data_IF_730520738847
#
_entry.id   IF_730520738847
#
_cell.length_a   1.000
_cell.length_b   1.000
_cell.length_c   1.000
_cell.angle_alpha   90.00
_cell.angle_beta   90.00
_cell.angle_gamma   90.00
#
_symmetry.space_group_name_H-M   'P 1'
#
loop_
_entity.id
_entity.type
_entity.pdbx_description
1 polymer ?
#
# COMPACT_ATOMS: atom_id res chain seq x y z
N UNK A 1 35.43 16.69 3.12
CA UNK A 1 34.62 16.13 3.59
C UNK A 1 34.85 14.72 3.80
N UNK A 2 34.57 13.72 4.80
CA UNK A 2 34.90 12.59 5.11
C UNK A 2 34.31 12.02 3.69
N UNK A 3 34.97 10.84 3.09
CA UNK A 3 34.06 9.98 2.34
C UNK A 3 32.70 9.30 2.91
N UNK A 4 31.26 10.14 2.59
CA UNK A 4 29.78 9.56 3.25
C UNK A 4 29.40 8.39 2.19
N UNK A 5 30.12 7.23 2.68
CA UNK A 5 29.65 5.67 2.32
C UNK A 5 28.38 6.02 2.83
N UNK A 6 27.19 5.83 2.39
CA UNK A 6 26.09 5.83 3.20
C UNK A 6 26.04 4.36 3.78
N UNK A 7 25.41 4.43 5.65
CA UNK A 7 25.84 4.16 6.25
C UNK A 7 24.61 2.59 6.12
N UNK A 8 25.42 1.70 6.06
CA UNK A 8 24.43 0.39 6.47
C UNK A 8 23.03 0.48 7.28
N UNK A 9 22.08 -0.35 7.48
CA UNK A 9 21.07 0.01 8.42
C UNK A 9 21.61 -0.53 10.12
N UNK A 10 22.39 -1.56 10.20
CA UNK A 10 23.52 -1.73 11.31
C UNK A 10 23.59 -1.05 11.88
N UNK A 11 24.58 0.30 11.43
CA UNK A 11 25.16 1.06 11.50
C UNK A 11 24.60 3.09 11.99
N UNK A 12 23.39 2.78 11.83
CA UNK A 12 22.51 3.82 12.11
C UNK A 12 21.76 3.65 13.94
N UNK A 13 22.32 4.60 14.66
CA UNK A 13 21.79 5.06 15.41
C UNK A 13 19.82 4.42 15.69
N UNK A 14 19.74 3.79 16.71
CA UNK A 14 18.30 3.05 17.34
C UNK A 14 17.21 4.60 17.54
N UNK A 15 17.94 5.49 17.75
CA UNK A 15 17.13 7.15 18.09
C UNK A 15 16.65 7.32 16.26
N UNK A 16 17.46 7.06 15.20
CA UNK A 16 16.93 6.92 13.68
C UNK A 16 16.32 5.98 13.20
N UNK A 17 16.09 5.24 14.09
CA UNK A 17 15.00 4.01 13.35
C UNK A 17 13.81 3.63 13.70
N UNK A 18 13.04 3.19 13.28
CA UNK A 18 10.95 2.97 13.80
C UNK A 18 10.99 2.19 15.14
N UNK A 19 10.71 2.25 16.34
CA UNK A 19 10.64 1.96 17.21
C UNK A 19 9.05 0.93 16.98
N UNK A 20 9.25 -0.16 16.21
CA UNK A 20 8.34 -1.54 16.00
C UNK A 20 7.52 -2.33 17.20
N UNK A 21 8.12 -1.84 18.33
CA UNK A 21 7.70 -2.36 19.68
C UNK A 21 6.42 -2.36 19.71
N UNK A 22 5.84 -1.06 19.46
CA UNK A 22 5.08 -0.60 19.31
C UNK A 22 3.28 -1.50 18.98
N UNK A 23 3.79 -2.41 17.52
CA UNK A 23 2.72 -3.03 17.24
C UNK A 23 3.50 -4.63 17.88
N UNK A 24 4.09 -5.26 17.76
CA UNK A 24 4.71 -6.81 18.52
C UNK A 24 6.36 -6.66 19.23
N UNK A 25 6.26 -6.84 20.36
CA UNK A 25 7.43 -6.94 21.41
C UNK A 25 8.50 -7.83 20.95
N UNK A 26 7.91 -8.84 20.08
CA UNK A 26 8.63 -10.37 19.62
C UNK A 26 8.68 -10.85 18.62
N UNK A 27 8.93 -11.25 17.55
CA UNK A 27 8.26 -11.99 16.74
C UNK A 27 7.34 -13.34 17.03
N UNK A 28 7.76 -14.08 18.53
CA UNK A 28 6.76 -14.59 18.46
C UNK A 28 5.37 -14.32 18.64
N UNK A 29 5.27 -13.13 18.98
CA UNK A 29 4.13 -12.48 18.92
C UNK A 29 3.03 -12.66 17.27
N UNK A 30 4.23 -11.62 17.06
CA UNK A 30 3.82 -11.49 15.69
C UNK A 30 2.94 -13.27 15.10
N UNK A 31 4.02 -13.60 15.20
CA UNK A 31 3.36 -15.28 14.41
C UNK A 31 2.33 -15.88 14.78
N UNK A 32 2.56 -15.47 16.46
CA UNK A 32 1.07 -16.15 17.08
C UNK A 32 -0.22 -15.23 16.48
N UNK A 33 0.17 -13.93 16.04
CA UNK A 33 -1.15 -12.89 15.61
C UNK A 33 -1.20 -13.55 14.00
N UNK A 34 -0.22 -14.01 12.93
CA UNK A 34 -0.39 -14.33 11.86
C UNK A 34 -1.04 -15.34 11.52
N UNK A 35 -1.17 -16.75 12.50
CA UNK A 35 -1.66 -17.49 12.68
C UNK A 35 -3.20 -17.68 12.91
N UNK A 36 -3.42 -16.69 13.53
CA UNK A 36 -5.25 -16.60 13.84
C UNK A 36 -5.77 -16.10 12.45
N UNK A 37 -5.16 -15.55 11.09
CA UNK A 37 -6.15 -14.78 10.26
C UNK A 37 -6.79 -16.28 9.64
N UNK A 38 -6.12 -17.48 9.29
CA UNK A 38 -7.50 -18.70 9.29
C UNK A 38 -8.71 -18.43 9.65
N UNK A 39 -8.38 -18.64 10.98
CA UNK A 39 -9.74 -18.54 12.20
C UNK A 39 -10.60 -17.41 11.79
N UNK A 40 -9.95 -16.43 11.52
CA UNK A 40 -11.05 -14.98 11.34
C UNK A 40 -11.49 -15.21 10.29
N UNK A 41 -10.57 -15.43 8.91
CA UNK A 41 -11.15 -15.55 7.94
C UNK A 41 -12.54 -16.84 7.65
N UNK A 42 -12.47 -17.84 8.17
CA UNK A 42 -13.16 -18.91 8.42
C UNK A 42 -14.71 -18.39 9.23
N UNK A 43 -14.70 -17.83 10.42
CA UNK A 43 -15.49 -17.14 10.68
C UNK A 43 -16.30 -16.09 9.95
N UNK A 44 -15.33 -15.19 9.52
CA UNK A 44 -16.68 -13.94 7.94
C UNK A 44 -16.69 -14.97 7.03
N UNK A 45 -16.23 -15.98 6.70
CA UNK A 45 -16.75 -17.21 5.20
C UNK A 45 -18.07 -17.63 5.91
N UNK A 46 -18.20 -17.72 6.91
CA UNK A 46 -19.62 -18.69 7.50
C UNK A 46 -20.62 -17.74 7.11
N UNK A 47 -20.67 -16.20 6.99
CA UNK A 47 -21.52 -15.13 6.50
C UNK A 47 -21.96 -15.74 4.86
N UNK A 48 -21.19 -16.02 4.12
CA UNK A 48 -21.81 -15.94 2.94
C UNK A 48 -22.72 -16.41 3.10
N UNK A 49 -23.53 -15.60 1.65
CA UNK A 49 -25.04 -16.20 1.24
C UNK A 49 -25.63 -15.38 2.10
N UNK A 50 -25.86 -14.76 3.51
CA UNK A 50 -26.32 -14.50 4.38
C UNK A 50 -26.66 -13.42 4.83
N UNK A 51 -25.70 -12.58 4.15
CA UNK A 51 -25.97 -10.89 4.63
C UNK A 51 -27.16 -10.44 4.48
N UNK A 52 -28.11 -10.55 3.68
CA UNK A 52 -29.24 -10.16 3.50
C UNK A 52 -30.62 -11.07 4.74
N UNK A 53 -30.33 -12.25 5.22
CA UNK A 53 -31.19 -12.77 6.43
C UNK A 53 -31.70 -11.69 7.27
N UNK A 54 -30.89 -10.85 8.37
CA UNK A 54 -31.46 -10.07 8.89
C UNK A 54 -30.34 -8.95 9.57
N UNK A 55 -31.09 -7.96 9.72
CA UNK A 55 -29.71 -6.95 10.40
C UNK A 55 -28.97 -7.19 11.47
N UNK A 56 -29.34 -7.69 12.28
CA UNK A 56 -28.34 -8.88 13.11
C UNK A 56 -27.03 -9.20 12.44
N UNK A 57 -27.56 -10.15 11.38
CA UNK A 57 -26.70 -11.01 10.65
C UNK A 57 -25.61 -10.48 9.98
N UNK A 58 -26.06 -9.56 9.77
CA UNK A 58 -25.34 -8.30 8.92
C UNK A 58 -24.12 -7.81 9.83
N UNK A 59 -24.97 -7.25 10.89
CA UNK A 59 -23.91 -6.65 11.77
C UNK A 59 -22.61 -7.74 12.13
N UNK A 60 -23.35 -8.57 12.62
CA UNK A 60 -22.31 -9.99 13.25
C UNK A 60 -20.95 -9.72 12.21
N UNK A 61 -21.47 -9.87 10.77
CA UNK A 61 -20.53 -9.82 9.40
C UNK A 61 -19.89 -8.70 9.56
N UNK A 62 -20.14 -7.67 9.73
CA UNK A 62 -19.44 -6.27 9.76
C UNK A 62 -18.39 -6.49 10.82
N UNK A 63 -18.71 -7.34 11.83
CA UNK A 63 -17.76 -6.87 13.06
C UNK A 63 -16.78 -7.74 13.02
N UNK A 64 -17.46 -9.29 12.04
CA UNK A 64 -16.14 -10.38 11.68
C UNK A 64 -15.43 -9.54 10.99
N UNK A 65 -15.71 -8.45 9.56
CA UNK A 65 -14.89 -8.45 8.34
C UNK A 65 -13.71 -7.18 9.46
N UNK A 66 -14.10 -6.40 10.53
CA UNK A 66 -13.61 -5.48 11.05
C UNK A 66 -12.09 -6.17 11.92
N UNK A 67 -12.64 -7.41 12.84
CA UNK A 67 -11.88 -7.86 13.48
C UNK A 67 -10.82 -8.67 12.73
N UNK A 68 -11.24 -9.68 11.41
CA UNK A 68 -10.30 -9.33 10.18
C UNK A 68 -8.91 -8.91 9.92
N UNK A 69 -9.35 -7.39 9.48
CA UNK A 69 -9.31 -6.57 8.81
C UNK A 69 -7.95 -5.84 9.63
N UNK A 70 -8.32 -5.60 11.11
CA UNK A 70 -7.56 -5.20 12.09
C UNK A 70 -6.08 -6.13 12.31
N UNK A 71 -6.30 -6.87 12.45
CA UNK A 71 -5.92 -8.67 13.04
C UNK A 71 -4.61 -8.31 11.13
N UNK A 72 -5.11 -8.38 10.10
CA UNK A 72 -4.60 -8.54 8.67
C UNK A 72 -3.43 -7.00 8.72
N UNK A 73 -3.84 -6.22 8.91
CA UNK A 73 -3.29 -4.57 9.49
C UNK A 73 -2.54 -4.56 10.02
N UNK A 74 -2.47 -5.39 10.98
CA UNK A 74 -1.35 -4.90 12.16
C UNK A 74 -0.09 -6.31 12.03
N UNK A 75 -0.50 -7.24 11.26
CA UNK A 75 0.38 -8.35 10.70
C UNK A 75 1.51 -7.96 9.77
N UNK A 76 0.36 -6.85 8.80
CA UNK A 76 0.92 -6.71 7.81
C UNK A 76 2.19 -5.51 7.83
N UNK A 77 1.56 -4.55 8.46
CA UNK A 77 2.37 -3.30 8.82
C UNK A 77 3.47 -3.45 9.68
N UNK A 78 3.72 -4.48 10.72
CA UNK A 78 4.87 -5.02 11.23
C UNK A 78 5.82 -5.88 9.94
N UNK A 79 5.36 -6.41 9.43
CA UNK A 79 6.31 -6.89 8.30
C UNK A 79 6.53 -6.28 7.21
N UNK A 80 5.85 -5.22 6.89
CA UNK A 80 6.35 -4.21 5.85
C UNK A 80 6.99 -3.34 6.56
N UNK A 81 7.10 -3.01 7.66
CA UNK A 81 7.76 -1.61 7.46
C UNK A 81 9.21 -2.47 8.19
N UNK A 82 9.34 -3.16 8.48
CA UNK A 82 10.46 -3.98 8.80
C UNK A 82 11.11 -4.17 7.32
N UNK A 83 10.52 -4.97 6.50
CA UNK A 83 11.07 -5.02 4.86
C UNK A 83 11.54 -3.70 4.46
N UNK A 84 10.88 -2.48 4.63
CA UNK A 84 11.12 -1.50 3.70
C UNK A 84 12.29 -0.50 4.59
N UNK A 85 12.42 -0.86 5.81
CA UNK A 85 13.81 -1.09 6.49
C UNK A 85 15.15 -1.28 6.33
N UNK A 86 14.89 -2.65 5.58
CA UNK A 86 16.21 -2.86 4.98
C UNK A 86 15.39 -4.03 4.08
N UNK A 87 15.58 -3.93 2.40
CA UNK A 87 15.34 -4.80 1.55
C UNK A 87 16.20 -5.88 1.47
N UNK A 88 17.51 -5.82 2.07
CA UNK A 88 18.46 -6.78 1.95
C UNK A 88 18.71 -7.71 3.22
N UNK A 89 17.54 -7.51 3.65
CA UNK A 89 17.12 -8.27 5.05
C UNK A 89 16.06 -9.56 4.99
N UNK A 90 16.98 -11.30 4.38
CA UNK A 90 16.26 -12.24 3.85
C UNK A 90 15.16 -12.69 5.39
N UNK A 91 15.18 -12.10 6.25
CA UNK A 91 14.41 -12.70 7.38
C UNK A 91 13.04 -11.67 7.21
N UNK A 92 13.62 -10.54 7.25
CA UNK A 92 12.26 -9.68 6.79
C UNK A 92 11.52 -9.54 5.57
N UNK A 93 12.01 -10.05 4.83
CA UNK A 93 11.30 -10.33 3.40
C UNK A 93 10.62 -11.59 3.33
N UNK A 94 11.48 -12.56 4.08
CA UNK A 94 10.06 -14.05 4.61
C UNK A 94 9.18 -13.03 5.22
N UNK A 95 9.37 -13.02 5.85
CA UNK A 95 7.87 -11.78 6.88
C UNK A 95 7.00 -11.38 6.29
N UNK A 96 7.41 -10.47 5.49
CA UNK A 96 6.48 -9.70 4.15
C UNK A 96 5.56 -10.74 3.35
N UNK A 97 6.91 -12.00 2.65
CA UNK A 97 5.93 -12.77 1.88
C UNK A 97 4.97 -13.47 2.36
N UNK A 98 5.19 -14.07 3.37
CA UNK A 98 4.51 -15.09 4.75
C UNK A 98 3.19 -14.17 4.79
N UNK A 99 2.78 -12.96 5.12
CA UNK A 99 1.63 -12.42 5.30
C UNK A 99 0.89 -11.60 3.86
N UNK A 100 1.75 -11.20 2.61
CA UNK A 100 0.96 -11.47 1.86
C UNK A 100 0.31 -12.35 1.28
N UNK A 101 1.24 -13.77 1.64
CA UNK A 101 0.23 -15.11 1.52
C UNK A 101 -0.74 -14.88 1.85
N UNK A 102 -1.17 -14.99 3.24
CA UNK A 102 -1.98 -14.88 4.36
C UNK A 102 -2.96 -14.26 3.56
N UNK A 103 -2.46 -12.62 3.50
CA UNK A 103 -3.53 -11.40 2.43
C UNK A 103 -4.43 -11.80 1.58
N UNK A 104 -3.67 -12.56 0.61
CA UNK A 104 -3.64 -12.83 -0.64
C UNK A 104 -5.18 -13.84 -0.26
N UNK A 105 -4.63 -15.06 0.34
CA UNK A 105 -5.56 -16.45 1.07
C UNK A 105 -7.08 -15.73 1.11
N UNK A 106 -6.99 -14.36 2.21
CA UNK A 106 -8.09 -13.71 3.08
C UNK A 106 -8.62 -12.70 1.64
N UNK A 107 -8.76 -12.32 0.86
CA UNK A 107 -9.04 -11.81 0.05
C UNK A 107 -9.86 -12.64 -0.53
N UNK A 108 -8.90 -13.44 -1.21
CA UNK A 108 -9.54 -14.26 -2.01
C UNK A 108 -11.54 -14.87 -1.41
N UNK A 109 -11.21 -15.22 -0.43
CA UNK A 109 -12.20 -16.06 1.22
C UNK A 109 -13.28 -14.99 1.07
N UNK A 110 -12.65 -13.39 1.37
CA UNK A 110 -13.96 -12.67 1.60
C UNK A 110 -14.67 -11.75 0.74
N UNK A 111 -13.90 -12.01 -0.63
CA UNK A 111 -14.21 -11.86 -2.30
C UNK A 111 -15.99 -11.70 -2.14
N UNK A 112 -16.88 -12.57 -1.60
CA UNK A 112 -18.26 -12.62 -1.92
C UNK A 112 -18.69 -11.26 -0.82
N UNK A 113 -18.11 -10.30 0.00
CA UNK A 113 -19.12 -9.18 0.94
C UNK A 113 -19.48 -8.65 0.38
N UNK A 114 -18.49 -7.43 -0.78
CA UNK A 114 -19.17 -6.41 -1.22
C UNK A 114 -20.05 -6.73 -2.11
N UNK A 115 -20.07 -7.88 -3.17
CA UNK A 115 -21.34 -8.66 -4.41
C UNK A 115 -22.50 -8.70 -2.99
N UNK A 116 -22.26 -9.17 -2.44
CA UNK A 116 -23.86 -9.44 -1.25
C UNK A 116 -24.41 -8.60 -0.69
N UNK A 117 -23.36 -7.38 -0.67
CA UNK A 117 -23.92 -5.97 0.39
C UNK A 117 -24.59 -5.32 -0.69
N UNK A 118 -24.23 -5.08 -1.75
CA UNK A 118 -24.90 -4.31 -2.78
C UNK A 118 -26.00 -5.25 -3.41
N UNK A 119 -26.09 -6.68 -3.41
CA UNK A 119 -27.26 -7.22 -3.30
C UNK A 119 -28.77 -7.01 -2.86
N UNK A 120 -28.33 -6.30 -1.26
CA UNK A 120 -29.44 -6.30 -0.02
C UNK A 120 -30.19 -5.12 -0.98
N UNK A 121 -31.62 -5.29 -1.10
CA UNK A 121 -32.22 -4.04 -1.63
C UNK A 121 -32.03 -2.46 -1.31
N UNK A 122 -31.89 -1.43 -1.21
CA UNK A 122 -31.99 -0.07 -1.21
C UNK A 122 -32.34 0.17 0.04
N UNK A 123 -33.91 -0.32 0.53
CA UNK A 123 -35.05 0.54 1.05
C UNK A 123 -34.98 -0.96 2.63
N UNK A 124 -34.28 -1.76 2.55
CA UNK A 124 -33.83 -2.75 3.85
C UNK A 124 -32.95 -2.30 3.94
N UNK A 125 -31.35 -2.14 3.19
CA UNK A 125 -30.30 -1.94 4.40
C UNK A 125 -30.33 -0.69 4.26
N UNK A 126 -31.05 0.67 4.22
CA UNK A 126 -31.32 1.77 4.26
C UNK A 126 -31.90 2.11 5.69
N UNK A 127 -33.10 0.77 5.96
CA UNK A 127 -33.63 0.58 6.85
C UNK A 127 -32.84 0.08 8.47
N UNK A 128 -31.87 -0.23 7.63
CA UNK A 128 -30.81 -0.95 8.76
C UNK A 128 -29.86 -0.31 9.44
N UNK A 129 -29.40 0.52 8.45
CA UNK A 129 -27.86 1.29 9.03
C UNK A 129 -28.62 2.51 9.98
N UNK A 130 -29.95 2.98 9.92
CA UNK A 130 -30.33 4.07 11.07
C UNK A 130 -30.43 3.44 12.59
N UNK A 131 -30.49 2.08 12.51
CA UNK A 131 -30.22 1.58 14.22
C UNK A 131 -29.24 1.80 14.64
N UNK A 132 -29.05 2.65 15.89
CA UNK A 132 -28.21 3.23 17.25
C UNK A 132 -26.28 2.15 16.84
N UNK A 133 -27.20 0.55 16.93
CA UNK A 133 -25.85 -0.28 16.80
C UNK A 133 -25.11 -0.44 15.32
N UNK A 134 -25.14 0.46 14.00
CA UNK A 134 -24.65 0.50 12.89
C UNK A 134 -24.28 2.50 12.68
N UNK A 135 -23.87 2.57 13.94
CA UNK A 135 -23.63 3.78 13.93
C UNK A 135 -21.84 3.82 13.76
N UNK A 136 -21.06 2.96 13.95
CA UNK A 136 -19.91 3.26 13.39
C UNK A 136 -19.52 2.76 11.95
N UNK A 137 -20.52 2.04 11.28
CA UNK A 137 -20.39 1.66 10.02
C UNK A 137 -21.13 2.25 9.12
N UNK A 138 -21.87 3.19 9.39
CA UNK A 138 -23.30 3.64 8.48
C UNK A 138 -22.56 4.79 7.61
N UNK A 139 -21.18 5.19 7.67
CA UNK A 139 -20.67 5.79 6.19
C UNK A 139 -19.67 4.62 5.21
N UNK A 140 -19.27 4.15 5.97
CA UNK A 140 -19.01 3.00 5.05
C UNK A 140 -20.10 2.08 4.21
N UNK A 141 -21.03 1.84 4.66
CA UNK A 141 -22.07 1.22 4.34
C UNK A 141 -22.56 2.24 3.05
N UNK A 142 -23.38 3.50 3.50
CA UNK A 142 -23.64 4.37 2.57
C UNK A 142 -22.52 5.01 1.10
N UNK A 143 -21.64 4.74 1.55
CA UNK A 143 -19.90 4.83 0.67
C UNK A 143 -20.30 3.63 -0.74
N UNK A 144 -20.16 2.48 0.07
CA UNK A 144 -20.40 1.55 -0.77
C UNK A 144 -21.72 1.68 -1.35
N UNK A 145 -22.71 2.10 -1.29
CA UNK A 145 -24.20 2.05 -1.94
C UNK A 145 -24.14 3.31 -3.03
N UNK A 146 -23.00 4.29 -2.51
CA UNK A 146 -23.13 5.63 -3.51
C UNK A 146 -22.55 4.64 -4.46
N UNK A 147 -21.52 3.96 -4.59
CA UNK A 147 -20.26 3.05 -5.31
C UNK A 147 -21.20 2.50 -6.65
N UNK A 148 -22.48 2.01 -5.57
CA UNK A 148 -23.25 0.69 -6.68
C UNK A 148 -23.57 1.15 -7.82
N UNK A 149 -23.71 2.57 -8.56
CA UNK A 149 -24.47 2.92 -9.92
C UNK A 149 -22.97 2.71 -11.11
N UNK A 150 -21.62 3.23 -10.35
CA UNK A 150 -20.56 3.06 -10.86
C UNK A 150 -19.74 1.56 -11.06
N UNK A 151 -20.40 0.38 -10.18
CA UNK A 151 -19.82 -0.93 -10.50
C UNK A 151 -20.04 -1.50 -11.27
N UNK A 152 -19.06 -1.93 -12.30
CA UNK A 152 -19.48 -2.61 -13.65
C UNK A 152 -20.08 -4.54 -13.88
N UNK A 153 -20.65 -4.80 -14.84
CA UNK A 153 -21.00 -6.34 -14.60
C UNK A 153 -19.89 -6.95 -14.47
N UNK A 154 -19.82 -8.15 -14.30
CA UNK A 154 -19.02 -9.27 -13.61
C UNK A 154 -18.34 -9.61 -14.62
N UNK A 155 -18.90 -9.41 -16.08
CA UNK A 155 -18.01 -9.50 -17.70
C UNK A 155 -17.41 -8.48 -17.53
N UNK A 156 -17.77 -7.30 -17.49
CA UNK A 156 -17.04 -5.99 -17.44
C UNK A 156 -16.10 -5.76 -17.08
N UNK A 157 -15.82 -6.07 -15.40
CA UNK A 157 -14.95 -5.90 -14.74
C UNK A 157 -13.77 -7.54 -15.37
N UNK A 158 -13.95 -8.49 -15.81
CA UNK A 158 -13.45 -9.44 -16.03
C UNK A 158 -12.62 -8.58 -16.97
N UNK A 159 -12.94 -8.35 -17.98
CA UNK A 159 -12.78 -7.65 -19.16
C UNK A 159 -11.46 -6.42 -18.46
N UNK A 160 -11.73 -5.93 -18.03
CA UNK A 160 -10.78 -5.10 -17.09
C UNK A 160 -9.99 -5.76 -16.53
N UNK A 161 -10.32 -6.53 -16.05
CA UNK A 161 -8.88 -7.26 -14.79
C UNK A 161 -7.89 -7.47 -16.25
N UNK A 162 -8.38 -8.54 -17.42
CA UNK A 162 -7.54 -9.14 -17.96
C UNK A 162 -6.30 -7.83 -18.77
N UNK A 163 -7.63 -6.44 -19.21
CA UNK A 163 -6.39 -5.38 -19.33
C UNK A 163 -5.68 -4.56 -18.28
N UNK A 164 -5.58 -4.90 -17.52
CA UNK A 164 -4.83 -4.47 -16.31
C UNK A 164 -3.03 -4.55 -16.25
N UNK A 165 -2.61 -5.59 -16.95
CA UNK A 165 -1.28 -5.70 -17.21
C UNK A 165 -0.97 -4.75 -18.15
N UNK A 166 -1.56 -5.06 -19.59
CA UNK A 166 -1.40 -3.61 -20.56
C UNK A 166 -1.61 -2.38 -20.01
N UNK A 167 -2.56 -2.04 -18.97
CA UNK A 167 -2.58 -1.18 -18.53
C UNK A 167 -1.48 -0.07 -17.68
N UNK A 168 -0.74 -1.45 -17.01
CA UNK A 168 0.67 -0.50 -16.10
C UNK A 168 1.68 -0.81 -17.28
N UNK A 169 1.79 -1.28 -18.29
CA UNK A 169 3.04 -1.23 -19.04
C UNK A 169 3.12 0.33 -19.38
N UNK A 170 2.78 1.59 -19.31
CA UNK A 170 3.30 2.65 -19.45
C UNK A 170 3.59 3.04 -18.23
N UNK A 171 3.20 3.02 -17.47
CA UNK A 171 4.07 3.05 -15.84
C UNK A 171 5.02 2.48 -15.49
N UNK A 172 4.91 1.41 -15.82
CA UNK A 172 6.44 0.33 -16.15
C UNK A 172 7.55 0.89 -16.78
N UNK A 173 7.19 1.20 -17.93
CA UNK A 173 8.33 1.98 -18.85
C UNK A 173 8.66 3.25 -18.38
N UNK A 174 7.91 4.05 -17.91
CA UNK A 174 7.87 5.45 -17.08
C UNK A 174 9.17 5.56 -15.61
N UNK A 175 9.05 4.54 -14.79
CA UNK A 175 9.65 3.98 -14.20
C UNK A 175 10.78 3.40 -13.86
N UNK A 176 10.80 2.35 -15.19
CA UNK A 176 12.65 2.41 -15.98
C UNK A 176 13.34 2.74 -16.59
N UNK A 177 12.45 4.09 -17.26
CA UNK A 177 12.78 5.40 -17.49
C UNK A 177 13.61 6.08 -16.36
N UNK A 178 12.82 6.53 -16.09
CA UNK A 178 13.35 7.11 -14.64
C UNK A 178 13.95 7.19 -13.85
N UNK A 179 13.89 6.04 -13.08
CA UNK A 179 14.79 5.47 -12.42
C UNK A 179 16.00 4.47 -12.55
N UNK A 180 15.94 3.73 -14.10
CA UNK A 180 17.07 3.16 -13.98
C UNK A 180 17.99 3.65 -14.87
N UNK A 181 17.47 4.25 -16.49
CA UNK A 181 17.92 4.26 -17.77
C UNK A 181 18.14 5.87 -17.36
N UNK A 182 17.76 6.66 -16.71
CA UNK A 182 17.55 8.51 -17.09
C UNK A 182 19.25 9.10 -16.28
N UNK A 183 20.07 9.71 -16.96
CA UNK A 183 21.30 10.27 -16.45
C UNK A 183 21.04 11.37 -16.30
N UNK A 184 21.31 12.53 -15.26
CA UNK A 184 20.95 13.61 -15.29
C UNK A 184 22.66 14.64 -15.01
N UNK A 185 23.91 13.35 -15.27
CA UNK A 185 25.04 13.58 -14.70
C UNK A 185 25.80 14.45 -13.58
N UNK A 186 26.40 15.32 -13.75
CA UNK A 186 26.78 15.79 -12.45
C UNK A 186 26.89 17.51 -12.69
N UNK A 187 27.30 18.36 -11.39
CA UNK A 187 27.26 19.24 -11.12
C UNK A 187 28.36 19.62 -10.25
N UNK A 188 29.00 20.64 -10.94
CA UNK A 188 30.80 21.36 -10.32
C UNK A 188 29.55 22.43 -8.89
N UNK A 189 30.36 21.85 -7.75
CA UNK A 189 30.58 23.01 -6.57
C UNK A 189 31.93 22.80 -5.88
N UNK A 190 32.21 23.90 -5.88
CA UNK A 190 33.55 24.29 -4.98
C UNK A 190 34.46 23.09 -5.78
N UNK A 191 34.86 23.31 -7.18
CA UNK A 191 35.73 22.12 -8.00
C UNK A 191 35.42 21.07 -7.83
N UNK A 192 34.55 20.46 -7.40
CA UNK A 192 34.25 18.81 -7.65
C UNK A 192 33.07 18.84 -8.10
N UNK A 193 33.16 17.32 -8.88
CA UNK A 193 31.72 16.64 -9.26
C UNK A 193 31.05 16.22 -8.67
N UNK A 194 29.80 16.24 -8.52
CA UNK A 194 28.73 15.95 -7.41
C UNK A 194 27.66 15.33 -8.37
N UNK A 195 27.09 14.44 -8.14
CA UNK A 195 26.24 13.16 -9.35
C UNK A 195 24.54 13.98 -9.02
N UNK A 196 24.06 14.33 -10.43
CA UNK A 196 22.82 14.65 -10.52
C UNK A 196 21.89 13.63 -10.14
N UNK A 197 21.11 13.34 -9.38
CA UNK A 197 20.19 12.84 -9.16
C UNK A 197 18.86 13.23 -8.71
N UNK A 198 17.24 11.94 -8.61
CA UNK A 198 16.21 12.54 -8.01
C UNK A 198 16.20 12.94 -6.46
N UNK A 199 17.78 12.15 -6.24
CA UNK A 199 17.83 12.46 -4.33
C UNK A 199 18.99 13.78 -4.17
N UNK A 200 19.70 14.22 -5.15
CA UNK A 200 20.55 14.98 -4.76
C UNK A 200 19.74 16.63 -5.16
N UNK A 201 19.01 16.04 -6.07
CA UNK A 201 18.03 17.78 -6.73
C UNK A 201 18.17 18.74 -5.77
N UNK A 202 17.55 18.38 -4.61
CA UNK A 202 16.98 19.64 -3.99
C UNK A 202 17.97 20.54 -3.61
N UNK A 203 18.88 19.44 -2.97
CA UNK A 203 20.51 20.25 -2.29
C UNK A 203 20.80 21.01 -3.64
N UNK A 204 21.17 21.05 -4.61
CA UNK A 204 21.44 21.88 -5.75
C UNK A 204 20.46 22.94 -5.67
N UNK A 205 19.19 22.86 -5.94
CA UNK A 205 18.41 23.92 -5.75
C UNK A 205 17.87 24.53 -4.62
N UNK A 206 18.86 24.35 -3.46
CA UNK A 206 18.98 25.21 -2.31
C UNK A 206 20.34 26.21 -2.21
N UNK A 207 21.62 25.75 -3.23
CA UNK A 207 22.31 26.40 -3.41
C UNK A 207 22.86 27.57 -3.37
N UNK A 208 23.11 28.46 -2.79
CA UNK A 208 23.27 30.16 -2.92
C UNK A 208 23.68 30.75 -3.87
N UNK A 209 24.63 29.64 -4.75
CA UNK A 209 25.55 30.19 -6.05
C UNK A 209 24.24 29.76 -7.14
N UNK A 210 23.20 30.84 -7.79
CA UNK A 210 22.32 30.54 -8.62
C UNK A 210 23.07 30.29 -10.15
N UNK A 211 24.32 30.17 -10.33
CA UNK A 211 24.92 29.59 -11.19
C UNK A 211 24.86 27.92 -11.00
N UNK A 212 24.60 27.36 -9.96
CA UNK A 212 24.61 26.27 -9.58
C UNK A 212 23.34 25.72 -9.75
N UNK A 213 22.76 26.63 -9.16
CA UNK A 213 21.08 26.58 -9.17
C UNK A 213 20.26 26.00 -10.74
N UNK A 214 21.03 27.00 -11.87
CA UNK A 214 20.83 26.84 -13.21
C UNK A 214 21.14 25.93 -13.66
N UNK A 215 22.63 25.69 -13.54
CA UNK A 215 23.03 24.24 -13.95
C UNK A 215 22.17 22.82 -13.89
N UNK A 216 22.14 22.95 -12.43
CA UNK A 216 21.62 21.49 -12.41
C UNK A 216 19.87 21.61 -12.97
N UNK A 217 18.87 23.21 -12.83
CA UNK A 217 18.01 23.02 -13.51
C UNK A 217 18.08 22.67 -14.80
N UNK A 218 18.76 22.88 -15.69
CA UNK A 218 19.14 23.23 -17.00
C UNK A 218 18.91 21.22 -17.12
N UNK A 219 20.27 20.64 -16.19
CA UNK A 219 20.86 19.33 -16.75
C UNK A 219 19.60 18.71 -16.23
N UNK A 220 18.40 18.85 -15.47
CA UNK A 220 17.78 17.70 -15.05
C UNK A 220 16.71 17.92 -15.82
N UNK A 221 15.96 18.67 -16.20
CA UNK A 221 15.22 19.29 -17.29
C UNK A 221 15.53 18.94 -18.51
N UNK A 222 16.52 19.25 -18.78
CA UNK A 222 17.39 18.38 -20.47
C UNK A 222 17.34 16.83 -20.64
N UNK A 223 17.70 16.42 -19.25
CA UNK A 223 17.22 14.71 -19.40
C UNK A 223 15.82 14.40 -19.87
N UNK A 224 14.63 14.91 -19.15
CA UNK A 224 13.49 14.81 -19.61
C UNK A 224 13.50 15.11 -20.81
N UNK A 225 13.64 16.13 -21.02
CA UNK A 225 13.24 16.99 -22.18
C UNK A 225 14.00 15.89 -23.68
N UNK A 226 14.85 15.74 -23.77
CA UNK A 226 15.85 14.32 -24.56
C UNK A 226 14.30 12.76 -24.47
N UNK A 227 14.21 12.65 -23.84
CA UNK A 227 12.95 11.55 -23.91
C UNK A 227 11.39 11.82 -24.23
N UNK A 228 11.10 13.21 -24.47
CA UNK A 228 9.94 13.40 -24.98
C UNK A 228 8.90 12.93 -25.56
N UNK A 229 9.62 12.18 -26.75
CA UNK A 229 8.89 11.41 -27.27
C UNK A 229 8.81 9.87 -26.85
N UNK A 230 9.09 9.52 -25.50
CA UNK A 230 8.90 8.37 -25.15
C UNK A 230 7.89 8.43 -24.09
#
# INVERSE_FOLDING_TARGET
>A
MKDETIPLRKDIPAEYKWDLTQLYKTDEEWEADLKKIPSLVKNFSSFKGRLSESSSIFLEALKADEALDRQIEKVYHYASLNNEADQGDSAAQEKYSRVMMAYTAACSETSFFTPELLAIPDEKINSWIEHPEFKDYKIYIQKALHAKPHILSEKEERIMALQSESGQTASNVFSLLNDVDMNFGTVEVEGKQLPLTHSTWSDFEENQDRKIRKEAYEKFYGAFESHANT
#
